data_IF_728522909775
#
_entry.id   IF_728522909775
#
_cell.length_a   1.000
_cell.length_b   1.000
_cell.length_c   1.000
_cell.angle_alpha   90.00
_cell.angle_beta   90.00
_cell.angle_gamma   90.00
#
_symmetry.space_group_name_H-M   'P 1'
#
loop_
_entity.id
_entity.type
_entity.pdbx_description
1 polymer ?
#
# COMPACT_ATOMS: atom_id res chain seq x y z
N UNK A 1 24.40 -36.01 -34.81
CA UNK A 1 24.50 -36.29 -32.80
C UNK A 1 24.51 -34.88 -32.73
N UNK A 2 25.12 -34.01 -33.35
CA UNK A 2 25.33 -32.47 -33.81
C UNK A 2 24.20 -31.83 -33.53
N UNK A 3 22.76 -31.99 -34.09
CA UNK A 3 21.67 -31.37 -33.92
C UNK A 3 20.64 -31.41 -32.97
N UNK A 4 21.03 -32.99 -32.14
CA UNK A 4 20.39 -33.04 -31.07
C UNK A 4 20.84 -32.27 -30.15
N UNK A 5 22.12 -32.05 -30.02
CA UNK A 5 22.83 -31.06 -28.99
C UNK A 5 22.29 -30.03 -29.15
N UNK A 6 22.67 -29.38 -30.43
CA UNK A 6 21.78 -28.24 -30.33
C UNK A 6 20.43 -27.72 -30.19
N UNK A 7 19.81 -28.55 -30.77
CA UNK A 7 18.01 -28.40 -29.63
C UNK A 7 18.26 -28.39 -27.78
N UNK A 8 19.05 -29.47 -27.78
CA UNK A 8 19.43 -29.74 -26.02
C UNK A 8 19.87 -28.44 -25.74
N UNK A 9 20.79 -27.98 -26.48
CA UNK A 9 21.18 -26.71 -25.84
C UNK A 9 20.50 -25.14 -25.95
N UNK A 10 19.58 -25.07 -26.84
CA UNK A 10 18.22 -24.45 -26.80
C UNK A 10 17.38 -24.75 -26.08
N UNK A 11 16.49 -25.54 -25.54
CA UNK A 11 16.17 -26.00 -24.54
C UNK A 11 16.53 -25.67 -22.94
N UNK A 12 17.57 -25.63 -22.92
CA UNK A 12 18.23 -25.74 -22.06
C UNK A 12 18.64 -24.14 -21.49
N UNK A 13 18.92 -23.33 -22.83
CA UNK A 13 18.95 -21.33 -22.50
C UNK A 13 17.36 -21.36 -22.47
N UNK A 14 16.05 -21.64 -22.82
CA UNK A 14 14.99 -21.64 -22.89
C UNK A 14 14.34 -21.57 -21.51
N UNK A 15 14.82 -22.79 -20.95
CA UNK A 15 14.71 -22.82 -19.43
C UNK A 15 15.39 -21.98 -18.44
N UNK A 16 16.36 -21.49 -18.81
CA UNK A 16 17.33 -20.82 -17.99
C UNK A 16 16.59 -19.21 -17.98
N UNK A 17 16.37 -19.10 -19.41
CA UNK A 17 15.54 -17.46 -19.59
C UNK A 17 14.00 -17.16 -18.72
N UNK A 18 13.47 -18.39 -18.82
CA UNK A 18 12.04 -18.80 -18.17
C UNK A 18 12.20 -18.30 -16.13
N UNK A 19 13.49 -19.18 -16.04
CA UNK A 19 13.79 -19.57 -14.86
C UNK A 19 14.07 -17.50 -14.14
N UNK A 20 15.22 -17.37 -15.02
CA UNK A 20 15.52 -15.87 -14.20
C UNK A 20 14.48 -14.83 -14.73
N UNK A 21 12.98 -14.67 -15.25
CA UNK A 21 12.14 -14.65 -15.37
C UNK A 21 11.19 -14.59 -14.37
N UNK A 22 11.14 -15.67 -13.75
CA UNK A 22 10.43 -15.90 -12.64
C UNK A 22 11.26 -15.66 -11.25
N UNK A 23 12.07 -15.88 -11.32
CA UNK A 23 13.27 -15.13 -9.86
C UNK A 23 12.70 -13.70 -9.52
N UNK A 24 12.69 -12.96 -11.00
CA UNK A 24 12.48 -11.79 -11.41
C UNK A 24 10.73 -11.04 -11.10
N UNK A 25 10.51 -11.63 -11.17
CA UNK A 25 8.63 -11.91 -11.00
C UNK A 25 8.41 -11.95 -9.60
N UNK A 26 9.46 -13.12 -8.76
CA UNK A 26 8.52 -13.03 -7.36
C UNK A 26 9.83 -11.85 -6.36
N UNK A 27 10.68 -11.34 -6.80
CA UNK A 27 11.67 -10.08 -6.44
C UNK A 27 10.71 -9.29 -6.82
N UNK A 28 10.01 -8.84 -7.54
CA UNK A 28 9.53 -7.80 -7.72
C UNK A 28 7.68 -7.99 -6.89
N UNK A 29 7.63 -9.07 -6.66
CA UNK A 29 6.09 -9.34 -5.98
C UNK A 29 6.43 -9.11 -4.43
N UNK A 30 7.45 -10.03 -4.07
CA UNK A 30 8.10 -9.62 -2.88
C UNK A 30 8.35 -8.29 -2.00
N UNK A 31 8.66 -7.65 -3.63
CA UNK A 31 9.01 -5.79 -3.20
C UNK A 31 7.26 -5.07 -2.80
N UNK A 32 6.56 -5.44 -3.37
CA UNK A 32 5.12 -4.91 -4.00
C UNK A 32 4.34 -5.28 -2.12
N UNK A 33 4.58 -6.88 -1.40
CA UNK A 33 3.84 -7.04 -0.67
C UNK A 33 4.42 -6.77 1.13
N UNK A 34 5.95 -6.19 0.53
CA UNK A 34 6.56 -5.43 2.07
C UNK A 34 5.85 -4.09 1.55
N UNK A 35 5.48 -3.70 0.56
CA UNK A 35 5.05 -2.10 1.37
C UNK A 35 3.86 -2.03 1.13
N UNK A 36 3.20 -3.26 0.79
CA UNK A 36 1.87 -3.34 1.70
C UNK A 36 1.71 -3.67 2.91
N UNK A 37 2.24 -4.71 3.38
CA UNK A 37 2.60 -5.08 4.36
C UNK A 37 3.11 -3.66 5.89
N UNK A 38 3.94 -2.59 5.42
CA UNK A 38 4.53 -1.35 5.92
C UNK A 38 3.20 -0.49 5.92
N UNK A 39 2.09 -0.32 4.93
CA UNK A 39 1.39 0.32 4.67
C UNK A 39 0.25 0.10 5.76
N UNK A 40 0.25 -1.25 5.80
CA UNK A 40 -0.77 -1.51 6.71
C UNK A 40 -0.77 -1.44 8.40
N UNK A 41 0.88 -1.55 8.85
CA UNK A 41 1.57 -1.31 9.71
C UNK A 41 1.05 0.26 10.13
N UNK A 42 1.59 1.58 9.31
CA UNK A 42 1.12 2.79 9.18
C UNK A 42 -0.38 2.93 9.64
N UNK A 43 -1.25 1.91 9.06
CA UNK A 43 -2.82 2.12 9.64
C UNK A 43 -3.28 1.89 10.37
N UNK A 44 -2.61 1.02 11.12
CA UNK A 44 -2.72 0.07 12.52
C UNK A 44 -1.97 1.16 13.49
N UNK A 45 -0.79 1.86 13.43
CA UNK A 45 -0.91 2.75 14.28
C UNK A 45 -1.11 4.25 14.27
N UNK A 46 -1.53 4.34 13.15
CA UNK A 46 -2.11 5.78 13.21
C UNK A 46 -3.69 5.60 13.62
N UNK A 47 -4.82 4.34 13.06
CA UNK A 47 -5.67 4.20 13.99
C UNK A 47 -5.47 3.87 15.35
N UNK A 48 -4.63 3.24 16.03
CA UNK A 48 -4.23 2.75 17.27
C UNK A 48 -4.15 4.51 18.08
N UNK A 49 -3.26 5.37 17.61
CA UNK A 49 -2.90 6.56 18.20
C UNK A 49 -4.23 7.27 18.03
N UNK A 50 -5.31 7.52 17.21
CA UNK A 50 -6.53 8.33 16.73
C UNK A 50 -7.57 7.55 18.12
N UNK A 51 -7.36 6.57 18.18
CA UNK A 51 -7.98 6.11 19.36
C UNK A 51 -7.70 6.40 20.48
N UNK A 52 -6.22 6.26 21.21
CA UNK A 52 -5.88 6.65 22.69
C UNK A 52 -5.39 7.59 22.60
N UNK A 53 -5.46 9.07 22.03
CA UNK A 53 -4.97 10.02 22.32
C UNK A 53 -6.03 10.99 22.40
N UNK A 54 -7.33 10.37 22.58
CA UNK A 54 -9.06 11.50 22.60
C UNK A 54 -8.75 12.59 21.69
N UNK A 55 -8.17 12.58 20.87
CA UNK A 55 -8.58 13.38 19.92
C UNK A 55 -9.93 13.66 19.35
N UNK A 56 -10.32 12.74 18.78
CA UNK A 56 -11.38 12.55 18.24
C UNK A 56 -12.55 13.17 18.91
N UNK A 57 -12.57 12.99 20.56
CA UNK A 57 -13.25 13.77 21.52
C UNK A 57 -13.32 15.07 21.18
N UNK A 58 -12.19 15.77 21.52
CA UNK A 58 -11.96 17.02 21.38
C UNK A 58 -12.12 17.68 19.95
N UNK A 59 -12.19 17.19 18.71
CA UNK A 59 -12.72 17.01 17.48
C UNK A 59 -14.06 17.39 17.19
N UNK A 60 -15.11 15.92 18.10
CA UNK A 60 -16.47 15.28 17.67
C UNK A 60 -16.98 16.48 17.05
N UNK A 61 -17.11 17.67 18.33
CA UNK A 61 -18.22 18.56 18.40
C UNK A 61 -17.99 19.95 17.03
N UNK A 62 -16.89 19.62 17.01
CA UNK A 62 -15.87 20.59 15.84
C UNK A 62 -16.72 20.27 14.47
N UNK A 63 -16.30 21.26 13.02
CA UNK A 63 -16.26 20.95 11.56
C UNK A 63 -15.04 20.02 11.47
N UNK A 64 -14.25 19.83 11.97
CA UNK A 64 -13.26 19.27 11.60
C UNK A 64 -12.92 17.97 11.67
N UNK A 65 -14.36 16.69 11.64
CA UNK A 65 -14.36 15.51 12.17
C UNK A 65 -15.01 15.82 10.52
N UNK A 66 -15.56 16.40 9.90
CA UNK A 66 -15.89 16.33 8.16
C UNK A 66 -14.48 16.15 7.20
N UNK A 67 -13.09 17.34 8.01
CA UNK A 67 -12.50 16.77 7.33
C UNK A 67 -11.87 15.41 7.33
N UNK A 68 -11.74 15.30 8.52
CA UNK A 68 -11.20 13.69 8.66
C UNK A 68 -12.00 12.77 7.94
N UNK A 69 -13.14 13.17 8.22
CA UNK A 69 -13.54 11.84 7.23
C UNK A 69 -13.70 11.51 5.89
N UNK A 70 -13.61 13.01 5.30
CA UNK A 70 -13.67 13.26 3.70
C UNK A 70 -12.22 13.12 3.27
N UNK A 71 -10.84 13.14 4.19
CA UNK A 71 -9.54 13.64 3.63
C UNK A 71 -9.22 12.20 3.00
N UNK A 72 -9.46 11.30 3.33
CA UNK A 72 -9.17 10.06 2.64
C UNK A 72 -9.81 9.85 1.11
N UNK A 73 -10.54 10.12 0.98
CA UNK A 73 -11.69 10.58 0.00
C UNK A 73 -11.02 11.30 -1.38
N UNK A 74 -10.44 12.41 -0.65
CA UNK A 74 -9.93 13.88 -1.53
C UNK A 74 -8.30 13.21 -1.96
N UNK A 75 -7.73 12.03 -1.34
CA UNK A 75 -6.34 12.01 -1.82
C UNK A 75 -6.47 10.94 -2.56
N UNK A 76 -7.81 9.96 -2.78
CA UNK A 76 -8.16 9.12 -3.00
C UNK A 76 -7.97 9.46 -4.62
N UNK A 77 -8.98 10.54 -4.66
CA UNK A 77 -8.93 11.20 -6.38
C UNK A 77 -7.68 12.17 -6.66
N UNK A 78 -7.40 12.43 -6.08
CA UNK A 78 -5.84 13.47 -5.95
C UNK A 78 -4.93 11.91 -6.80
N UNK A 79 -5.14 11.05 -6.19
CA UNK A 79 -4.12 9.83 -6.74
C UNK A 79 -4.61 9.42 -8.07
N UNK A 80 -5.87 9.32 -7.97
CA UNK A 80 -6.39 8.54 -9.61
C UNK A 80 -6.05 9.57 -10.77
N UNK A 81 -6.51 10.98 -10.49
CA UNK A 81 -5.81 11.89 -11.24
C UNK A 81 -4.77 11.96 -11.32
N UNK A 82 -3.70 11.93 -10.70
CA UNK A 82 -2.00 11.61 -10.93
C UNK A 82 -0.96 10.50 -10.81
N UNK A 83 -2.16 9.31 -10.88
CA UNK A 83 -1.01 8.36 -10.97
C UNK A 83 -0.49 8.35 -12.36
N UNK A 84 -0.89 8.85 -13.58
CA UNK A 84 -0.33 8.47 -14.80
C UNK A 84 0.74 9.34 -14.95
N UNK A 85 0.88 10.30 -14.13
CA UNK A 85 1.90 11.31 -14.23
C UNK A 85 2.83 11.37 -12.92
N UNK A 86 3.27 10.24 -12.16
CA UNK A 86 4.03 10.62 -10.78
C UNK A 86 5.16 9.56 -11.02
N UNK A 87 6.00 9.49 -10.73
CA UNK A 87 7.34 8.73 -10.40
C UNK A 87 6.98 7.46 -9.45
N UNK A 88 7.48 6.80 -9.11
CA UNK A 88 7.50 5.28 -8.29
C UNK A 88 7.95 5.48 -7.10
N UNK A 89 8.54 6.99 -6.83
CA UNK A 89 8.64 7.69 -5.27
C UNK A 89 7.61 8.49 -4.87
N UNK A 90 6.99 9.31 -5.82
CA UNK A 90 6.05 9.88 -5.59
C UNK A 90 4.84 9.49 -4.98
N UNK A 91 4.47 8.20 -5.59
CA UNK A 91 3.35 7.09 -5.97
C UNK A 91 3.60 6.40 -4.45
N UNK A 92 4.73 5.89 -3.70
CA UNK A 92 4.95 5.27 -2.66
C UNK A 92 4.99 6.19 -1.47
N UNK A 93 5.15 7.45 -1.60
CA UNK A 93 4.97 8.41 -0.81
C UNK A 93 3.40 9.15 -0.49
N UNK A 94 3.14 9.02 -1.36
CA UNK A 94 1.74 9.25 -1.54
C UNK A 94 0.74 8.04 -0.80
N UNK A 95 1.14 7.11 -1.28
CA UNK A 95 0.96 5.61 -0.75
C UNK A 95 0.77 5.72 1.05
N UNK A 96 2.07 6.10 1.16
CA UNK A 96 2.29 5.85 2.81
C UNK A 96 1.68 7.08 3.31
N UNK A 97 1.18 8.02 3.20
CA UNK A 97 0.52 9.55 3.34
C UNK A 97 -1.22 9.12 3.41
N UNK A 98 -1.46 8.41 2.41
CA UNK A 98 -2.96 7.96 2.50
C UNK A 98 -3.22 6.79 3.36
N UNK A 99 -2.19 5.62 3.16
CA UNK A 99 -2.10 4.74 4.75
C UNK A 99 -2.40 5.31 6.24
N UNK A 100 -1.87 6.16 6.44
CA UNK A 100 -1.63 7.06 7.87
C UNK A 100 -3.29 7.72 7.56
N UNK A 101 -3.38 8.28 6.92
CA UNK A 101 -4.79 9.57 7.10
C UNK A 101 -5.87 7.91 6.97
N UNK A 102 -6.24 7.20 6.15
CA UNK A 102 -6.87 6.06 6.41
C UNK A 102 -6.92 5.60 7.77
N UNK A 103 -5.78 5.42 8.60
CA UNK A 103 -5.95 4.88 9.37
C UNK A 103 -6.13 5.59 10.58
N UNK A 104 -5.72 6.96 10.24
CA UNK A 104 -6.23 7.88 11.46
C UNK A 104 -8.11 8.07 10.97
N UNK A 105 -8.84 8.17 9.83
CA UNK A 105 -10.04 8.19 10.03
C UNK A 105 -10.75 6.63 10.15
N UNK A 106 -10.28 5.67 9.76
CA UNK A 106 -10.67 4.38 10.87
C UNK A 106 -11.02 4.59 12.36
N UNK A 107 -9.75 5.07 12.91
CA UNK A 107 -9.81 5.73 14.73
C UNK A 107 -11.69 5.50 15.71
N UNK A 108 -12.00 6.26 14.31
CA UNK A 108 -13.67 6.38 14.85
C UNK A 108 -14.14 5.07 15.27
N UNK A 109 -14.37 4.20 14.15
CA UNK A 109 -14.87 3.06 14.29
C UNK A 109 -14.35 2.31 15.59
N UNK A 110 -13.44 2.41 15.58
CA UNK A 110 -12.54 1.39 16.83
C UNK A 110 -13.32 2.07 18.15
N UNK A 111 -13.07 3.53 18.61
CA UNK A 111 -13.96 4.41 19.51
C UNK A 111 -15.71 3.77 19.63
N UNK A 112 -16.21 3.43 18.58
CA UNK A 112 -17.49 3.30 18.95
C UNK A 112 -17.45 1.97 19.08
N UNK A 113 -16.91 0.87 18.87
CA UNK A 113 -17.02 -0.54 18.90
C UNK A 113 -16.68 -1.07 20.36
N UNK A 114 -15.15 0.11 20.61
CA UNK A 114 -14.74 -0.61 21.64
C UNK A 114 -14.70 0.03 22.96
N UNK A 115 -16.77 0.09 22.71
CA UNK A 115 -17.25 1.18 24.44
C UNK A 115 -17.10 0.25 25.33
N UNK A 116 -16.32 0.76 26.23
CA UNK A 116 -16.31 0.43 27.72
C UNK A 116 -16.92 1.80 28.40
#
# INVERSE_FOLDING_TARGET
MSDFDNMNSQNLAAEARSRDIDEGLRIYMLKVYNYMSVGLLVTAVAAFFGASSGIYQAIASTPLVWVVMFAPLGLVLYLSARIHKMSANAARTTFFTYSGIMGFSLSYILLVFTQE
#
